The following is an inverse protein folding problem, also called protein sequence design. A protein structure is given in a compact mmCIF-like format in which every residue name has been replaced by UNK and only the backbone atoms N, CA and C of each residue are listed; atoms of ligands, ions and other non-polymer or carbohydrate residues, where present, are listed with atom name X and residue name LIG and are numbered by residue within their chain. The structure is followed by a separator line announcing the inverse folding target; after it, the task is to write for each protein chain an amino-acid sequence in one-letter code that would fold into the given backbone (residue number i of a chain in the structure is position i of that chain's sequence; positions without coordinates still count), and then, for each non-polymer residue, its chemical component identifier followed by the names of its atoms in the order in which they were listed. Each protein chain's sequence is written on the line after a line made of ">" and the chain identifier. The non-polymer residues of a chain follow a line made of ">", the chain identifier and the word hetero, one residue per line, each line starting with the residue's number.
data_IF_881153572661
#
_entry.id   IF_881153572661
#
_cell.length_a   1.000
_cell.length_b   1.000
_cell.length_c   1.000
_cell.angle_alpha   90.00
_cell.angle_beta   90.00
_cell.angle_gamma   90.00
#
_symmetry.space_group_name_H-M   'P 1'
#
loop_
_entity.id
_entity.type
_entity.pdbx_description
1 polymer ?
#
# COMPACT_ATOMS: atom_id res chain seq x y z
N UNK A 1 -14.90 -16.81 76.88
CA UNK A 1 -15.91 -17.34 77.14
C UNK A 1 -17.09 -16.74 76.09
N UNK A 2 -18.03 -17.61 75.10
CA UNK A 2 -18.90 -16.94 74.70
C UNK A 2 -18.96 -16.07 73.39
N UNK A 3 -19.03 -16.78 72.44
CA UNK A 3 -20.19 -17.11 70.96
C UNK A 3 -21.49 -17.44 71.39
N UNK A 4 -22.49 -17.20 70.74
CA UNK A 4 -22.89 -16.92 69.56
C UNK A 4 -24.36 -16.24 69.28
N UNK A 5 -24.63 -15.64 68.39
CA UNK A 5 -25.75 -16.35 67.24
C UNK A 5 -26.84 -15.98 66.45
N UNK A 6 -26.94 -15.77 65.11
CA UNK A 6 -28.07 -15.00 64.43
C UNK A 6 -28.08 -15.63 63.07
N UNK A 7 -28.60 -16.32 62.38
CA UNK A 7 -28.58 -17.18 61.27
C UNK A 7 -30.23 -16.86 61.05
N UNK A 8 -30.55 -16.58 59.95
CA UNK A 8 -31.86 -17.12 58.67
C UNK A 8 -32.32 -15.81 57.76
N UNK A 9 -32.83 -16.18 56.31
CA UNK A 9 -32.92 -17.18 55.50
C UNK A 9 -34.02 -16.76 54.94
N UNK A 10 -33.61 -16.75 52.86
CA UNK A 10 -35.01 -17.13 52.13
C UNK A 10 -35.99 -16.01 52.24
N UNK A 11 -36.52 -16.01 50.31
CA UNK A 11 -36.38 -16.07 49.85
C UNK A 11 -36.77 -16.00 47.99
N UNK A 12 -36.04 -16.21 47.28
CA UNK A 12 -37.10 -16.27 45.51
C UNK A 12 -37.37 -14.97 45.20
N UNK A 13 -37.75 -14.60 43.79
CA UNK A 13 -38.63 -14.24 42.97
C UNK A 13 -37.81 -13.55 41.89
N UNK A 14 -37.80 -14.42 40.32
CA UNK A 14 -37.91 -13.95 39.02
C UNK A 14 -39.18 -14.40 38.83
N UNK A 15 -39.62 -13.75 38.07
CA UNK A 15 -39.57 -13.21 36.72
C UNK A 15 -40.18 -12.21 35.79
N UNK A 16 -39.94 -12.03 34.60
CA UNK A 16 -40.34 -11.16 33.38
C UNK A 16 -40.61 -9.80 33.75
N UNK A 17 -39.99 -9.12 32.55
CA UNK A 17 -40.50 -8.56 31.47
C UNK A 17 -39.75 -6.68 31.56
N UNK A 18 -39.06 -6.91 30.19
CA UNK A 18 -38.78 -5.62 30.04
C UNK A 18 -38.72 -6.24 28.24
N UNK A 19 -39.54 -6.01 27.14
CA UNK A 19 -39.97 -5.36 25.96
C UNK A 19 -38.60 -4.74 24.97
N UNK A 20 -37.50 -5.31 24.75
CA UNK A 20 -36.99 -5.25 23.56
C UNK A 20 -37.50 -4.69 22.00
N UNK A 21 -37.88 -3.23 22.02
CA UNK A 21 -38.35 -2.75 20.65
C UNK A 21 -37.09 -2.68 19.63
N UNK A 22 -38.01 -3.65 18.90
CA UNK A 22 -37.13 -3.66 17.15
C UNK A 22 -37.37 -2.44 17.04
N UNK A 23 -36.78 -1.54 15.99
CA UNK A 23 -37.08 -0.74 15.22
C UNK A 23 -36.45 1.09 15.74
N UNK A 24 -35.34 1.18 15.18
CA UNK A 24 -34.99 2.26 14.14
C UNK A 24 -33.15 2.39 13.91
N UNK A 25 -32.65 1.71 13.14
CA UNK A 25 -31.10 2.41 13.05
C UNK A 25 -31.03 1.74 11.69
N UNK A 26 -31.50 2.10 10.08
CA UNK A 26 -31.65 2.11 8.99
C UNK A 26 -31.75 3.76 8.73
N UNK A 27 -30.58 4.46 8.83
CA UNK A 27 -29.99 5.86 7.87
C UNK A 27 -29.03 6.08 8.59
N UNK A 28 -27.75 5.76 7.96
CA UNK A 28 -26.66 6.48 7.51
C UNK A 28 -25.34 5.18 7.02
N UNK A 29 -25.82 4.44 6.45
CA UNK A 29 -24.71 3.41 5.46
C UNK A 29 -24.62 3.77 3.96
N UNK A 30 -23.61 5.02 4.14
CA UNK A 30 -23.23 5.39 2.15
C UNK A 30 -22.95 4.08 1.45
N UNK A 31 -23.45 4.29 0.44
CA UNK A 31 -23.25 3.04 -0.88
C UNK A 31 -21.71 2.59 -0.22
N UNK A 32 -21.73 1.14 -0.18
CA UNK A 32 -20.31 0.37 0.19
C UNK A 32 -19.68 0.32 -1.27
N UNK A 33 -18.40 0.97 -0.97
CA UNK A 33 -17.63 1.06 -2.09
C UNK A 33 -17.34 0.06 -3.21
N UNK A 34 -17.88 -1.43 -2.71
CA UNK A 34 -18.41 -2.47 -3.60
C UNK A 34 -19.65 -1.98 -4.86
N UNK A 35 -20.35 -1.53 -3.75
CA UNK A 35 -21.66 -0.65 -4.69
C UNK A 35 -21.75 0.10 -5.69
N UNK A 36 -20.62 1.00 -5.27
CA UNK A 36 -20.30 2.70 -6.25
C UNK A 36 -19.26 2.18 -7.17
N UNK A 37 -18.51 0.98 -7.04
CA UNK A 37 -17.81 0.17 -8.37
C UNK A 37 -18.71 -0.46 -9.41
N UNK A 38 -19.59 -0.85 -8.48
CA UNK A 38 -20.72 -1.87 -9.27
C UNK A 38 -21.70 -0.88 -10.34
N UNK A 39 -21.82 0.26 -9.55
CA UNK A 39 -22.54 1.36 -10.37
C UNK A 39 -21.90 1.92 -11.10
N UNK A 40 -20.46 2.24 -10.96
CA UNK A 40 -19.55 2.38 -12.21
C UNK A 40 -19.66 1.82 -13.10
N UNK A 41 -19.44 0.15 -13.14
CA UNK A 41 -19.39 0.05 -14.17
C UNK A 41 -20.44 -0.39 -15.43
N UNK A 42 -21.59 -0.19 -14.02
CA UNK A 42 -22.95 -0.31 -14.81
C UNK A 42 -23.17 0.67 -16.04
N UNK A 43 -22.68 2.21 -15.22
CA UNK A 43 -23.10 3.44 -16.21
C UNK A 43 -22.18 3.26 -16.98
N UNK A 44 -21.22 2.74 -17.05
CA UNK A 44 -20.07 2.99 -18.65
C UNK A 44 -20.75 1.95 -19.43
N UNK A 45 -21.10 0.54 -18.79
CA UNK A 45 -21.70 -0.57 -19.74
C UNK A 45 -22.97 0.52 -20.46
N UNK A 46 -24.07 0.46 -19.68
CA UNK A 46 -24.86 1.87 -20.46
C UNK A 46 -24.61 2.85 -21.55
N UNK A 47 -23.43 3.52 -21.24
CA UNK A 47 -22.60 4.59 -21.86
C UNK A 47 -22.38 3.94 -23.34
N UNK A 48 -22.08 2.76 -23.59
CA UNK A 48 -22.02 1.99 -24.97
C UNK A 48 -22.56 1.84 -25.11
N UNK A 49 -23.95 1.47 -25.08
CA UNK A 49 -25.05 1.83 -25.96
C UNK A 49 -25.63 2.83 -26.29
N UNK A 50 -24.99 4.53 -26.25
CA UNK A 50 -25.39 4.86 -26.70
C UNK A 50 -24.79 5.39 -28.13
N UNK A 51 -25.39 5.61 -29.12
CA UNK A 51 -25.06 5.66 -30.20
C UNK A 51 -24.31 7.55 -30.57
N UNK A 52 -23.86 7.70 -31.17
CA UNK A 52 -23.28 9.21 -31.14
C UNK A 52 -24.16 9.78 -32.35
N UNK A 53 -25.33 10.59 -32.28
CA UNK A 53 -25.80 11.35 -33.60
C UNK A 53 -25.21 12.77 -33.84
N UNK A 54 -24.72 12.94 -34.85
CA UNK A 54 -24.20 14.08 -35.47
C UNK A 54 -23.90 15.30 -35.21
N UNK A 55 -24.29 15.79 -34.07
CA UNK A 55 -24.19 16.94 -33.81
C UNK A 55 -23.54 17.35 -31.99
N UNK A 56 -23.74 16.06 -31.84
CA UNK A 56 -22.60 16.10 -30.44
C UNK A 56 -21.61 15.43 -30.00
N UNK A 57 -20.82 15.43 -31.51
CA UNK A 57 -19.12 14.09 -31.55
C UNK A 57 -18.43 14.54 -30.41
N UNK A 58 -18.30 15.63 -29.85
CA UNK A 58 -16.63 16.09 -28.82
C UNK A 58 -17.07 15.44 -28.03
N UNK A 59 -18.33 15.85 -26.95
CA UNK A 59 -18.81 15.44 -25.46
C UNK A 59 -19.12 13.98 -25.81
N UNK A 60 -19.40 13.21 -26.83
CA UNK A 60 -19.82 12.11 -26.17
C UNK A 60 -18.86 11.40 -26.63
N UNK A 61 -17.29 11.66 -27.87
CA UNK A 61 -16.54 10.95 -28.00
C UNK A 61 -15.48 11.20 -26.46
N UNK A 62 -15.59 12.23 -26.31
CA UNK A 62 -14.08 12.70 -25.06
C UNK A 62 -15.01 11.48 -23.51
N UNK A 63 -16.91 11.39 -23.55
CA UNK A 63 -17.24 10.59 -22.63
C UNK A 63 -16.49 9.33 -23.12
N UNK A 64 -16.63 8.58 -24.57
CA UNK A 64 -16.07 7.47 -24.54
C UNK A 64 -14.81 7.13 -24.42
N UNK A 65 -13.71 8.15 -24.38
CA UNK A 65 -12.58 7.76 -24.03
C UNK A 65 -12.55 7.96 -23.06
N UNK A 66 -13.18 8.54 -22.12
CA UNK A 66 -13.24 8.45 -20.60
C UNK A 66 -13.74 7.12 -20.12
N UNK A 67 -14.71 6.55 -20.64
CA UNK A 67 -15.14 5.31 -20.58
C UNK A 67 -14.45 4.46 -20.58
N UNK A 68 -13.69 4.59 -21.80
CA UNK A 68 -12.49 3.36 -22.13
C UNK A 68 -11.59 3.30 -21.21
N UNK A 69 -11.14 4.72 -20.82
CA UNK A 69 -10.23 4.91 -20.06
C UNK A 69 -10.57 4.46 -18.44
N UNK A 70 -11.36 4.37 -18.03
CA UNK A 70 -11.88 4.28 -16.88
C UNK A 70 -12.42 2.44 -16.69
N UNK A 71 -12.87 1.82 -18.03
CA UNK A 71 -12.82 0.02 -18.38
C UNK A 71 -11.23 -0.64 -17.93
N UNK A 72 -10.23 0.20 -18.73
CA UNK A 72 -8.83 -0.25 -18.78
C UNK A 72 -8.24 -0.44 -17.01
N UNK A 73 -8.94 0.56 -16.14
CA UNK A 73 -8.26 0.57 -14.52
C UNK A 73 -9.39 -0.07 -14.02
N UNK A 74 -10.95 -0.47 -14.26
CA UNK A 74 -11.39 -1.10 -13.18
C UNK A 74 -10.64 -2.64 -13.06
N UNK A 75 -10.79 -3.01 -11.66
CA UNK A 75 -10.25 -4.50 -11.62
C UNK A 75 -11.22 -5.91 -11.98
N UNK A 76 -11.94 -5.50 -13.08
CA UNK A 76 -12.93 -6.59 -13.09
C UNK A 76 -12.63 -7.68 -14.18
N UNK A 77 -11.69 -7.07 -15.68
CA UNK A 77 -11.67 -7.86 -16.59
C UNK A 77 -9.95 -8.79 -16.62
N UNK A 78 -9.15 -9.23 -15.87
CA UNK A 78 -7.94 -9.99 -15.75
C UNK A 78 -7.55 -11.47 -15.90
N UNK A 79 -8.26 -11.88 -16.89
CA UNK A 79 -7.92 -13.48 -17.42
C UNK A 79 -6.59 -13.19 -18.54
N UNK A 80 -5.90 -12.91 -18.21
CA UNK A 80 -4.27 -12.76 -18.71
C UNK A 80 -3.37 -12.72 -18.27
N UNK A 81 -2.29 -13.14 -17.99
CA UNK A 81 -0.89 -13.17 -17.56
C UNK A 81 0.15 -12.29 -17.63
N UNK A 82 -0.26 -11.37 -18.87
CA UNK A 82 0.37 -10.81 -19.52
C UNK A 82 0.94 -8.65 -19.69
N UNK A 83 0.33 -8.94 -18.28
CA UNK A 83 0.21 -7.03 -17.73
C UNK A 83 0.30 -7.17 -16.66
N UNK A 84 1.73 -6.98 -16.06
CA UNK A 84 2.23 -6.58 -14.95
C UNK A 84 1.51 -5.19 -14.56
N UNK A 85 1.97 -4.09 -15.80
CA UNK A 85 1.11 -2.50 -15.19
C UNK A 85 -0.45 -2.52 -14.80
N UNK A 86 -0.94 -3.71 -15.16
CA UNK A 86 -2.59 -3.77 -15.09
C UNK A 86 -2.37 -4.78 -14.19
N UNK A 87 -1.89 -5.32 -13.27
CA UNK A 87 -1.78 -6.29 -12.29
C UNK A 87 -1.81 -4.72 -10.51
N UNK A 88 -0.70 -4.32 -11.24
CA UNK A 88 -0.41 -3.02 -10.34
C UNK A 88 -1.29 -2.04 -10.09
N UNK A 89 -2.18 -1.72 -10.71
CA UNK A 89 -2.73 -0.73 -11.25
C UNK A 89 -1.92 0.55 -11.40
N UNK A 90 -0.59 0.14 -12.18
CA UNK A 90 0.58 1.36 -12.18
C UNK A 90 0.13 2.93 -12.59
N UNK A 91 -0.50 3.14 -13.31
CA UNK A 91 -0.82 4.48 -13.90
C UNK A 91 -2.25 4.99 -12.95
N UNK A 92 -2.91 3.87 -12.28
CA UNK A 92 -4.00 4.56 -10.82
C UNK A 92 -2.85 4.71 -9.86
N UNK A 93 -2.76 4.33 -9.33
CA UNK A 93 -1.76 4.10 -8.06
C UNK A 93 -0.93 5.08 -8.10
N UNK A 94 -0.27 5.63 -9.18
CA UNK A 94 0.89 6.78 -9.52
C UNK A 94 -0.07 8.18 -9.25
N UNK A 95 -1.26 8.25 -9.90
CA UNK A 95 -2.20 9.26 -10.11
C UNK A 95 -2.72 9.64 -8.65
N UNK A 96 -3.43 8.60 -8.13
CA UNK A 96 -3.71 8.62 -6.74
C UNK A 96 -2.56 9.17 -5.49
N UNK A 97 -1.46 8.62 -6.02
CA UNK A 97 -0.78 8.98 -4.34
C UNK A 97 0.23 10.52 -5.06
N UNK A 98 0.32 10.76 -6.24
CA UNK A 98 0.56 11.90 -6.51
C UNK A 98 0.05 13.31 -6.07
N UNK A 99 -1.88 12.75 -6.42
CA UNK A 99 -3.16 13.75 -6.45
C UNK A 99 -3.02 13.71 -4.68
N UNK A 100 -3.01 12.78 -4.03
CA UNK A 100 -3.10 12.99 -2.48
C UNK A 100 -1.86 13.71 -1.41
N UNK A 101 -0.72 13.37 -2.15
CA UNK A 101 0.26 14.96 -1.65
C UNK A 101 0.60 15.66 -1.91
N UNK A 102 0.10 15.77 -3.22
CA UNK A 102 -0.26 17.20 -3.36
C UNK A 102 -1.17 18.20 -2.86
N UNK A 103 -2.42 17.31 -2.43
CA UNK A 103 -3.24 17.65 -1.78
C UNK A 103 -3.09 17.82 -0.23
N UNK A 104 -2.74 16.81 -0.03
CA UNK A 104 -2.05 17.45 1.59
C UNK A 104 -0.75 18.74 1.93
N UNK A 105 -0.38 18.73 0.68
CA UNK A 105 0.43 19.73 0.94
C UNK A 105 -0.10 21.36 0.73
N UNK A 106 -1.03 21.56 0.07
CA UNK A 106 -1.86 22.09 -0.37
C UNK A 106 -3.00 22.69 0.63
N UNK A 107 -3.61 21.30 1.65
CA UNK A 107 -4.10 22.05 2.49
C UNK A 107 -3.53 22.28 3.96
N UNK A 108 -2.12 22.14 3.96
CA UNK A 108 -1.34 22.56 4.92
C UNK A 108 -0.71 23.86 4.59
N UNK A 109 -0.97 24.34 3.48
CA UNK A 109 -0.29 25.99 3.02
C UNK A 109 -1.59 26.49 3.34
N UNK A 110 -2.76 26.31 3.23
CA UNK A 110 -4.66 26.79 3.35
C UNK A 110 -4.80 27.06 4.90
N UNK A 111 -4.94 26.09 5.25
CA UNK A 111 -5.21 25.58 7.00
C UNK A 111 -3.89 25.34 7.96
N UNK A 112 -2.55 25.84 8.25
CA UNK A 112 -1.76 25.26 8.62
C UNK A 112 -2.29 24.68 10.41
N UNK A 113 -3.12 25.78 10.78
CA UNK A 113 -3.19 25.58 12.05
C UNK A 113 -4.70 24.82 12.98
N UNK A 114 -5.68 24.76 12.21
CA UNK A 114 -7.00 24.28 12.68
C UNK A 114 -7.76 23.26 11.46
N UNK A 115 -6.65 22.83 10.42
CA UNK A 115 -6.65 21.67 9.28
C UNK A 115 -6.11 20.44 10.33
N UNK A 116 -5.41 20.38 10.93
CA UNK A 116 -4.99 19.57 11.54
C UNK A 116 -5.23 18.18 11.31
N UNK A 117 -6.18 18.17 12.02
CA UNK A 117 -7.38 16.87 12.21
C UNK A 117 -7.54 16.03 10.54
N UNK A 118 -8.23 17.12 9.41
CA UNK A 118 -8.15 16.76 8.53
C UNK A 118 -6.86 16.45 7.41
N UNK A 119 -5.60 16.85 8.10
CA UNK A 119 -3.96 16.55 7.38
C UNK A 119 -3.47 15.18 7.96
N UNK A 120 -4.12 14.91 9.35
CA UNK A 120 -3.99 13.77 9.97
C UNK A 120 -4.61 12.31 8.86
N UNK A 121 -5.91 12.84 9.03
CA UNK A 121 -6.51 11.99 8.03
C UNK A 121 -6.31 11.25 6.65
N UNK A 122 -5.65 12.51 5.72
CA UNK A 122 -5.43 13.20 4.58
C UNK A 122 -3.88 12.13 4.57
N UNK A 123 -3.29 12.17 5.29
CA UNK A 123 -1.95 11.41 5.59
C UNK A 123 -1.62 10.05 5.50
N UNK A 124 -2.67 9.71 6.50
CA UNK A 124 -2.84 8.28 7.00
C UNK A 124 -3.66 7.64 5.58
N UNK A 125 -4.51 8.25 4.42
CA UNK A 125 -4.65 7.84 3.39
C UNK A 125 -3.84 7.31 2.37
N UNK A 126 -2.89 8.44 2.71
CA UNK A 126 -1.46 8.23 1.56
C UNK A 126 -0.63 7.07 2.24
N UNK A 127 -0.41 6.93 3.67
CA UNK A 127 -0.14 5.38 4.31
C UNK A 127 -0.83 4.08 3.90
N UNK A 128 -1.68 3.78 4.72
CA UNK A 128 -2.79 3.00 3.79
C UNK A 128 -2.52 2.65 2.27
N UNK A 129 -2.36 3.83 1.42
CA UNK A 129 -2.44 3.09 -0.33
C UNK A 129 -0.77 2.72 -0.42
N UNK A 130 0.20 3.65 0.09
CA UNK A 130 1.58 3.10 0.09
C UNK A 130 1.82 1.54 0.23
N UNK A 131 1.24 1.01 2.06
CA UNK A 131 0.95 -0.49 2.09
C UNK A 131 0.04 -1.30 1.63
N UNK A 132 -0.98 -1.10 0.97
CA UNK A 132 -1.82 -2.18 0.21
C UNK A 132 -0.88 -2.01 -1.04
N UNK A 133 -0.55 -1.08 -1.61
CA UNK A 133 0.21 -1.65 -3.08
C UNK A 133 1.46 -2.18 -2.72
N UNK A 134 2.40 -1.89 -1.81
CA UNK A 134 3.26 -2.36 -1.02
C UNK A 134 3.23 -4.04 -1.45
N UNK A 135 2.46 -4.27 -0.71
CA UNK A 135 2.10 -6.05 -0.81
C UNK A 135 1.74 -6.78 -2.03
N UNK A 136 1.00 -5.43 -2.82
CA UNK A 136 0.57 -5.85 -4.23
C UNK A 136 2.07 -5.86 -5.42
N UNK A 137 2.75 -5.08 -4.49
CA UNK A 137 4.61 -5.12 -5.33
C UNK A 137 5.34 -5.96 -5.08
N UNK A 138 5.40 -6.52 -3.93
CA UNK A 138 6.02 -8.00 -3.30
C UNK A 138 5.97 -9.14 -4.19
N UNK A 139 4.10 -9.30 -4.33
CA UNK A 139 3.80 -10.97 -4.79
C UNK A 139 3.82 -10.74 -6.31
N UNK A 140 4.07 -9.74 -6.74
CA UNK A 140 4.54 -9.43 -8.53
C UNK A 140 5.94 -9.87 -8.65
N UNK A 141 7.10 -9.18 -7.61
CA UNK A 141 8.16 -8.90 -7.80
C UNK A 141 9.12 -10.72 -7.92
N UNK A 142 8.05 -11.41 -6.68
CA UNK A 142 8.36 -12.96 -6.95
C UNK A 142 8.25 -13.75 -8.12
N UNK A 143 7.61 -12.96 -8.73
CA UNK A 143 6.86 -13.69 -9.81
C UNK A 143 8.24 -14.29 -11.05
N UNK A 144 8.67 -15.53 -11.80
CA UNK A 144 9.49 -15.44 -12.09
C UNK A 144 9.51 -14.17 -13.87
N UNK A 145 7.98 -14.50 -14.00
CA UNK A 145 8.44 -13.66 -15.94
C UNK A 145 7.95 -11.85 -15.64
N UNK A 146 7.44 -12.21 -14.53
CA UNK A 146 7.94 -10.24 -14.18
C UNK A 146 8.40 -9.19 -14.82
N UNK A 147 7.73 -7.99 -15.46
CA UNK A 147 8.39 -7.60 -15.72
C UNK A 147 9.34 -6.25 -14.92
N UNK A 148 10.64 -6.24 -14.52
CA UNK A 148 11.23 -6.08 -13.10
C UNK A 148 11.43 -4.41 -13.81
N UNK A 149 10.99 -3.78 -14.95
CA UNK A 149 11.27 -2.41 -15.44
C UNK A 149 10.02 -1.53 -14.36
N UNK A 150 8.69 -2.39 -14.94
CA UNK A 150 7.54 -1.90 -14.33
C UNK A 150 7.90 -1.75 -12.41
N UNK A 151 8.00 -2.66 -12.04
CA UNK A 151 8.44 -3.20 -10.34
C UNK A 151 9.11 -1.67 -10.25
N UNK A 152 10.31 -1.43 -10.86
CA UNK A 152 11.24 -0.39 -10.47
C UNK A 152 10.53 1.12 -10.66
N UNK A 153 9.95 1.50 -11.36
CA UNK A 153 8.62 2.22 -11.87
C UNK A 153 7.97 2.46 -10.68
N UNK A 154 7.26 1.94 -10.21
CA UNK A 154 6.51 1.36 -9.13
C UNK A 154 6.85 2.33 -7.68
N UNK A 155 8.39 1.44 -7.26
CA UNK A 155 9.17 1.95 -6.47
C UNK A 155 9.78 3.01 -6.50
N UNK A 156 9.81 3.63 -7.57
CA UNK A 156 10.07 5.33 -7.64
C UNK A 156 8.70 6.32 -7.67
N UNK A 157 7.68 5.41 -7.71
CA UNK A 157 6.07 6.32 -7.19
C UNK A 157 6.51 6.08 -5.52
N UNK A 158 6.50 5.13 -5.42
CA UNK A 158 6.56 4.78 -3.52
C UNK A 158 7.69 5.66 -2.90
N UNK A 159 8.84 5.65 -3.56
CA UNK A 159 9.94 6.55 -2.92
C UNK A 159 9.81 7.88 -3.04
N UNK A 160 8.60 8.76 -4.15
CA UNK A 160 8.83 9.78 -3.98
C UNK A 160 7.51 10.41 -3.31
N UNK A 161 6.52 9.52 -3.56
CA UNK A 161 5.25 10.05 -2.32
C UNK A 161 5.82 10.08 -0.61
N UNK A 162 6.42 8.96 -0.41
CA UNK A 162 7.59 9.04 1.13
C UNK A 162 8.08 10.38 1.35
N UNK A 163 8.89 10.34 0.12
CA UNK A 163 9.67 11.49 0.39
C UNK A 163 8.94 12.81 0.44
N UNK A 164 7.63 13.00 -0.60
CA UNK A 164 6.82 14.15 -0.10
C UNK A 164 6.30 14.57 0.98
N UNK A 165 5.69 13.09 1.78
CA UNK A 165 4.97 13.24 2.83
C UNK A 165 6.52 13.36 4.04
N UNK A 166 7.45 12.99 4.01
CA UNK A 166 8.72 13.99 5.13
C UNK A 166 8.86 14.78 5.04
N UNK A 167 8.39 16.02 3.68
CA UNK A 167 8.83 17.17 3.03
C UNK A 167 8.15 17.70 4.11
N UNK A 168 6.68 17.37 4.13
CA UNK A 168 5.76 18.07 4.77
C UNK A 168 5.59 18.17 5.91
N UNK A 169 5.82 19.96 6.57
CA UNK A 169 5.74 19.76 8.09
C UNK A 169 4.45 20.24 8.39
N UNK A 170 3.60 19.14 8.62
CA UNK A 170 2.17 18.75 9.24
C UNK A 170 2.02 19.18 11.12
N UNK A 171 1.47 19.66 11.71
CA UNK A 171 1.39 19.98 12.76
C UNK A 171 0.86 18.60 13.59
N UNK A 172 -0.28 17.75 12.63
CA UNK A 172 -0.74 16.89 12.87
C UNK A 172 0.53 15.83 13.54
N UNK A 173 0.12 14.92 14.53
CA UNK A 173 1.16 13.96 14.77
C UNK A 173 1.02 12.64 13.34
N UNK A 174 0.74 12.94 12.31
CA UNK A 174 1.44 12.41 11.41
C UNK A 174 2.83 11.79 11.61
N UNK A 175 3.68 12.79 12.29
CA UNK A 175 4.66 12.08 12.87
C UNK A 175 5.34 11.74 13.81
N UNK A 176 4.36 10.51 14.90
CA UNK A 176 4.16 10.18 15.77
C UNK A 176 4.70 8.30 15.25
N UNK A 177 4.22 8.07 14.27
CA UNK A 177 4.81 6.79 14.21
C UNK A 177 4.42 6.13 12.29
N UNK A 178 5.84 6.86 11.90
CA UNK A 178 5.60 6.11 10.22
C UNK A 178 4.83 4.77 10.36
N UNK A 179 4.30 4.20 9.67
CA UNK A 179 3.22 2.91 9.94
C UNK A 179 4.52 1.74 9.13
N UNK A 180 4.04 0.59 9.85
CA UNK A 180 4.82 -0.18 10.01
C UNK A 180 4.41 -1.25 8.33
N UNK A 181 5.19 -1.43 7.36
CA UNK A 181 5.03 -2.35 6.76
C UNK A 181 5.04 -4.14 7.26
N UNK A 182 4.26 -4.60 6.94
CA UNK A 182 4.47 -5.73 6.87
C UNK A 182 3.85 -6.98 6.22
N UNK A 183 4.74 -7.81 5.65
CA UNK A 183 4.89 -8.73 4.68
C UNK A 183 4.77 -10.27 4.61
N UNK A 184 3.79 -11.01 4.58
CA UNK A 184 4.08 -12.63 4.76
C UNK A 184 4.43 -13.15 3.57
N UNK A 185 4.81 -14.44 3.35
CA UNK A 185 4.77 -15.35 2.52
C UNK A 185 3.29 -16.35 2.69
N UNK A 186 3.11 -16.97 2.01
CA UNK A 186 2.23 -18.07 1.81
C UNK A 186 1.56 -19.48 2.95
N UNK A 187 3.03 -19.28 3.78
CA UNK A 187 2.86 -20.02 4.94
C UNK A 187 2.62 -19.04 6.05
N UNK A 188 2.52 -17.74 6.09
CA UNK A 188 2.52 -16.93 7.18
C UNK A 188 3.66 -16.55 7.70
N UNK A 189 4.79 -16.68 7.61
CA UNK A 189 6.14 -16.38 8.15
C UNK A 189 6.54 -14.98 7.06
N UNK A 190 6.83 -14.18 8.42
CA UNK A 190 7.60 -12.78 8.08
C UNK A 190 8.38 -12.88 6.85
N UNK A 191 8.38 -11.97 5.95
CA UNK A 191 9.45 -11.44 5.03
C UNK A 191 9.93 -10.15 5.34
N UNK A 192 9.08 -9.38 5.84
CA UNK A 192 9.70 -7.99 6.35
C UNK A 192 8.50 -7.43 7.43
N UNK A 193 9.10 -6.52 8.30
CA UNK A 193 8.78 -6.33 9.67
C UNK A 193 9.19 -5.10 10.14
N UNK A 194 8.86 -3.88 9.08
CA UNK A 194 9.88 -2.35 9.31
C UNK A 194 9.03 -1.47 8.81
N UNK A 195 9.51 0.08 9.29
CA UNK A 195 9.02 1.48 9.25
C UNK A 195 8.45 1.50 7.86
N UNK A 196 7.85 1.76 7.02
CA UNK A 196 7.66 1.90 5.84
C UNK A 196 8.42 2.53 4.90
N UNK A 197 9.19 3.24 5.32
CA UNK A 197 10.64 4.23 4.45
C UNK A 197 11.77 2.75 4.57
N UNK A 198 12.03 2.39 5.39
CA UNK A 198 12.69 1.34 5.82
C UNK A 198 12.28 -0.36 4.78
N UNK A 199 10.90 -0.44 4.33
CA UNK A 199 10.39 -1.57 3.92
C UNK A 199 10.67 -1.31 2.22
N UNK A 200 10.45 0.22 2.01
CA UNK A 200 10.44 0.49 0.49
C UNK A 200 12.43 0.30 0.63
N UNK A 201 13.56 0.77 1.10
CA UNK A 201 14.64 0.56 0.79
C UNK A 201 14.70 -1.01 0.71
N UNK A 202 14.22 -1.71 1.37
CA UNK A 202 14.38 -3.45 1.59
C UNK A 202 13.78 -3.96 0.01
N UNK A 203 12.64 -3.73 -0.06
CA UNK A 203 12.35 -3.74 -1.52
C UNK A 203 13.02 -3.05 -2.83
N UNK A 204 13.61 -2.06 -2.45
CA UNK A 204 15.07 -1.71 -3.54
C UNK A 204 15.95 -2.91 -3.36
N UNK A 205 16.54 -3.59 -2.38
CA UNK A 205 17.93 -4.43 -2.35
C UNK A 205 16.99 -5.61 -2.97
N UNK A 206 15.61 -6.49 -2.88
CA UNK A 206 14.88 -6.73 -3.11
C UNK A 206 14.96 -7.35 -4.85
N UNK A 207 14.64 -5.87 -5.88
CA UNK A 207 14.32 -5.80 -6.82
C UNK A 207 16.39 -5.95 -6.90
N UNK A 208 17.17 -5.43 -6.91
CA UNK A 208 18.56 -5.75 -6.84
C UNK A 208 18.91 -7.53 -7.19
N UNK A 209 18.41 -7.90 -5.88
CA UNK A 209 18.99 -9.23 -5.86
C UNK A 209 18.46 -10.07 -6.82
N UNK A 210 16.59 -9.80 -7.28
CA UNK A 210 16.06 -11.08 -7.96
C UNK A 210 16.11 -10.62 -9.67
N UNK A 211 16.82 -8.98 -10.20
CA UNK A 211 17.39 -8.95 -11.20
C UNK A 211 18.82 -9.76 -11.12
N UNK A 212 19.75 -9.69 -10.69
CA UNK A 212 20.78 -10.20 -10.36
C UNK A 212 20.96 -11.41 -10.43
N UNK A 213 20.07 -12.20 -10.07
CA UNK A 213 19.40 -13.71 -9.60
C UNK A 213 19.00 -14.35 -10.83
N UNK A 214 18.42 -13.90 -12.15
CA UNK A 214 17.62 -14.07 -13.20
C UNK A 214 18.60 -13.55 -14.30
N UNK A 215 19.78 -13.31 -13.87
CA UNK A 215 20.73 -12.53 -14.76
C UNK A 215 20.33 -11.55 -15.59
N UNK A 216 19.59 -10.49 -15.31
CA UNK A 216 19.09 -9.68 -15.91
C UNK A 216 19.70 -8.33 -15.40
N UNK A 217 19.90 -7.41 -16.33
CA UNK A 217 20.94 -5.72 -16.05
C UNK A 217 20.77 -5.35 -14.73
N UNK A 218 21.72 -5.08 -13.90
CA UNK A 218 20.97 -4.32 -12.57
C UNK A 218 21.35 -2.64 -12.46
N UNK A 219 22.02 -2.55 -13.63
CA UNK A 219 22.81 -1.06 -13.37
C UNK A 219 22.01 -0.16 -13.76
N UNK A 220 20.49 -0.12 -14.26
CA UNK A 220 19.55 0.63 -14.39
C UNK A 220 18.88 1.11 -13.03
N UNK A 221 18.71 0.04 -12.38
CA UNK A 221 18.28 0.09 -11.09
C UNK A 221 19.27 0.77 -10.10
N UNK A 222 20.41 0.33 -9.92
CA UNK A 222 21.30 1.46 -9.29
C UNK A 222 21.71 2.24 -9.50
N UNK A 223 20.95 2.99 -11.35
CA UNK A 223 21.44 4.20 -11.07
C UNK A 223 20.26 5.44 -10.60
N UNK A 224 19.11 4.46 -10.71
CA UNK A 224 17.74 5.80 -10.15
C UNK A 224 18.24 4.91 -8.61
N UNK A 225 18.35 3.99 -7.62
CA UNK A 225 18.78 3.93 -6.09
C UNK A 225 19.90 4.93 -6.09
N UNK A 226 20.92 5.24 -6.77
CA UNK A 226 21.74 6.55 -6.61
C UNK A 226 20.83 7.77 -6.72
N UNK A 227 20.32 8.09 -7.89
CA UNK A 227 19.56 9.23 -7.94
C UNK A 227 18.37 9.66 -7.17
N UNK A 228 17.94 8.70 -6.40
CA UNK A 228 17.17 8.60 -5.74
C UNK A 228 17.80 9.24 -3.67
N UNK A 229 19.16 9.06 -3.83
CA UNK A 229 20.15 9.13 -2.36
C UNK A 229 19.40 8.00 -1.72
N UNK A 230 19.37 6.62 -2.09
CA UNK A 230 19.45 5.39 -1.54
C UNK A 230 20.43 4.42 -1.54
N UNK A 231 21.56 4.79 -2.04
CA UNK A 231 22.53 4.12 -2.24
C UNK A 231 23.49 3.60 -1.05
N UNK A 232 23.64 4.40 0.01
CA UNK A 232 24.09 3.69 1.13
C UNK A 232 23.07 2.84 2.27
N UNK A 233 21.88 3.33 1.86
CA UNK A 233 20.81 2.84 3.05
C UNK A 233 20.33 1.40 2.63
N UNK A 234 20.30 1.20 0.86
CA UNK A 234 20.00 -0.18 0.57
C UNK A 234 21.54 -1.05 0.58
N UNK A 235 22.59 -0.33 0.51
CA UNK A 235 23.98 -1.09 0.59
C UNK A 235 24.13 -1.37 2.04
N UNK A 236 23.87 -0.51 3.11
CA UNK A 236 23.73 -1.31 4.80
C UNK A 236 22.72 -2.20 4.64
N UNK A 237 21.99 -2.89 3.59
CA UNK A 237 21.27 -4.60 4.47
C UNK A 237 21.64 -5.28 3.30
N UNK A 238 23.05 -5.31 2.82
CA UNK A 238 23.47 -6.33 2.57
C UNK A 238 24.37 -7.14 3.44
N UNK A 239 24.17 -8.31 3.96
CA UNK A 239 24.73 -9.04 5.10
C UNK A 239 26.41 -9.28 4.54
N UNK A 240 27.07 -8.91 5.55
CA UNK A 240 28.45 -9.10 5.43
C UNK A 240 29.02 -10.27 6.10
N UNK A 241 28.59 -11.15 6.99
CA UNK A 241 28.80 -12.34 7.72
C UNK A 241 27.75 -13.19 8.28
N UNK A 242 27.83 -13.51 9.55
CA UNK A 242 26.62 -14.23 10.00
C UNK A 242 25.70 -13.16 11.13
N UNK A 243 26.12 -11.74 11.12
CA UNK A 243 25.14 -11.18 11.61
C UNK A 243 23.84 -10.73 11.43
N UNK A 244 22.61 -11.19 12.36
CA UNK A 244 21.25 -10.85 11.77
C UNK A 244 20.73 -9.52 11.62
N UNK A 245 21.33 -8.49 12.18
CA UNK A 245 21.08 -7.18 12.48
C UNK A 245 21.92 -6.27 11.87
N UNK A 246 22.01 -4.90 10.68
CA UNK A 246 22.55 -4.06 9.98
C UNK A 246 23.20 -3.27 11.39
N UNK A 247 24.05 -1.95 10.96
CA UNK A 247 24.91 -1.75 12.10
C UNK A 247 23.60 -0.46 12.30
N UNK A 248 22.29 -0.33 11.82
CA UNK A 248 21.60 0.70 12.64
C UNK A 248 20.14 -0.08 13.41
N UNK A 249 20.60 -1.59 13.39
CA UNK A 249 19.75 -2.03 14.23
C UNK A 249 18.48 -3.03 13.37
N UNK A 250 18.40 -2.64 12.15
CA UNK A 250 17.53 -3.21 11.15
C UNK A 250 17.82 -5.16 10.63
N UNK A 251 16.99 -5.74 10.85
CA UNK A 251 17.05 -6.65 10.76
C UNK A 251 17.20 -7.58 8.99
N UNK A 252 18.03 -8.50 8.84
CA UNK A 252 18.29 -8.73 7.43
C UNK A 252 17.44 -10.10 7.30
N UNK A 253 16.65 -9.41 6.69
CA UNK A 253 14.93 -10.94 5.99
C UNK A 253 15.60 -11.30 5.27
N UNK A 254 16.18 -12.27 5.05
CA UNK A 254 16.81 -13.09 4.01
C UNK A 254 16.69 -14.28 3.87
N UNK A 255 15.40 -15.34 5.04
CA UNK A 255 15.47 -16.21 5.05
C UNK A 255 14.32 -16.90 3.97
N UNK A 256 13.66 -16.06 3.04
CA UNK A 256 12.79 -15.89 1.76
C UNK A 256 13.49 -16.14 0.36
N UNK A 257 15.17 -15.84 0.73
CA UNK A 257 16.08 -16.06 -0.61
C UNK A 257 16.17 -17.67 -0.87
N UNK A 258 16.08 -18.05 -2.23
CA UNK A 258 16.74 -19.14 -2.71
C UNK A 258 18.36 -18.73 -2.30
N UNK A 259 19.45 -20.16 -2.95
CA UNK A 259 20.87 -20.25 -2.86
C UNK A 259 21.10 -19.28 -3.89
N UNK A 260 20.35 -18.82 -5.21
CA UNK A 260 20.59 -18.19 -6.31
C UNK A 260 20.75 -16.68 -5.82
N UNK A 261 19.64 -16.19 -5.12
CA UNK A 261 19.76 -14.90 -4.75
C UNK A 261 20.51 -14.73 -3.45
N UNK A 262 20.85 -15.55 -2.98
CA UNK A 262 22.13 -15.20 -1.85
C UNK A 262 22.93 -15.07 -2.75
N UNK A 263 23.40 -16.20 -3.83
CA UNK A 263 24.93 -15.82 -4.53
C UNK A 263 25.21 -14.36 -5.53
N UNK A 264 23.74 -14.26 -5.56
CA UNK A 264 23.59 -12.64 -6.54
C UNK A 264 23.52 -11.57 -5.29
N UNK A 265 23.20 -11.87 -4.41
CA UNK A 265 23.56 -10.71 -3.45
C UNK A 265 24.60 -10.46 -3.08
N UNK A 266 25.67 -11.45 -2.84
CA UNK A 266 27.03 -11.50 -2.82
C UNK A 266 27.90 -10.93 -3.65
N UNK A 267 27.73 -10.96 -4.94
CA UNK A 267 28.17 -10.01 -6.42
C UNK A 267 27.34 -8.94 -6.45
N UNK A 268 25.95 -8.49 -6.15
CA UNK A 268 25.81 -7.16 -6.26
C UNK A 268 26.22 -6.54 -5.04
N UNK A 269 26.59 -6.92 -3.70
CA UNK A 269 27.15 -6.34 -2.79
C UNK A 269 28.58 -5.82 -2.79
N UNK A 270 29.22 -6.60 -4.18
CA UNK A 270 30.71 -6.04 -4.13
C UNK A 270 30.49 -5.00 -5.37
N UNK A 271 29.89 -5.00 -6.50
CA UNK A 271 29.47 -3.44 -7.18
C UNK A 271 29.33 -2.36 -6.85
N UNK A 272 28.63 -2.12 -5.39
CA UNK A 272 28.52 -0.82 -4.46
C UNK A 272 30.23 -0.66 -4.16
N UNK A 273 31.32 -1.43 -4.44
CA UNK A 273 32.75 -0.36 -4.09
C UNK A 273 32.94 -0.60 -5.29
#
# INVERSE_FOLDING_TARGET
>A
MSEPTGTKRRRTGSPTSSTTTLRDDEANQGPSWSRLNALIAEAVEMAKLVKPTSADDAAVQQAHKLTNSLLNVLPGRIKSRENTAQILNYEYQKLLLQTSVRALQQHIIRDPIDGWEEQGAMGQEIWDTLIDWFDLIWGELTEEDVNLAVIENCLVVCSNALVGMYAIDCRAELSESEPTAYLCDEEDNTICDESLSQAIVWMWRELLVIAASRNQPTKSILGTINRLGLTDKVCALFRKGKEEKNPDGYTFWDAHWTDDMKEAAAKVRLGFR
#
